data_IF_242555932994
#
_entry.id   IF_242555932994
#
_cell.length_a   1.000
_cell.length_b   1.000
_cell.length_c   1.000
_cell.angle_alpha   90.00
_cell.angle_beta   90.00
_cell.angle_gamma   90.00
#
_symmetry.space_group_name_H-M   'P 1'
#
loop_
_entity.id
_entity.type
_entity.pdbx_description
1 polymer ?
#
# COMPACT_ATOMS: atom_id res chain seq x y z
N UNK A 1 -74.99 43.29 -11.27
CA UNK A 1 -74.48 42.08 -11.09
C UNK A 1 -73.23 41.91 -12.77
N UNK A 2 -72.15 41.67 -11.67
CA UNK A 2 -70.49 41.51 -12.55
C UNK A 2 -70.58 39.89 -12.75
N UNK A 3 -70.68 39.72 -13.73
CA UNK A 3 -70.43 38.47 -14.49
C UNK A 3 -68.82 37.91 -13.95
N UNK A 4 -68.85 37.02 -13.75
CA UNK A 4 -67.78 36.16 -13.06
C UNK A 4 -67.45 35.07 -14.43
N UNK A 5 -67.97 34.91 -15.06
CA UNK A 5 -67.84 33.91 -16.24
C UNK A 5 -66.61 34.09 -16.83
N UNK A 6 -65.28 33.26 -16.32
CA UNK A 6 -64.37 32.82 -17.59
C UNK A 6 -63.11 33.91 -17.20
N UNK A 7 -62.78 33.77 -16.52
CA UNK A 7 -61.22 34.22 -16.56
C UNK A 7 -60.15 32.58 -16.50
N UNK A 8 -60.67 32.19 -17.62
CA UNK A 8 -60.09 30.82 -17.65
C UNK A 8 -58.39 31.24 -17.82
N UNK A 9 -57.47 32.16 -18.22
CA UNK A 9 -56.65 32.50 -18.24
C UNK A 9 -55.72 32.46 -17.34
N UNK A 10 -56.58 33.04 -16.24
CA UNK A 10 -55.65 33.17 -14.78
C UNK A 10 -55.35 31.76 -14.10
N UNK A 11 -56.39 30.47 -14.37
CA UNK A 11 -56.54 29.43 -13.95
C UNK A 11 -55.39 28.79 -14.61
N UNK A 12 -55.29 29.05 -15.82
CA UNK A 12 -53.80 28.21 -16.88
C UNK A 12 -52.55 29.28 -16.48
N UNK A 13 -52.98 30.80 -16.24
CA UNK A 13 -51.64 30.74 -15.95
C UNK A 13 -51.12 30.38 -13.95
N UNK A 14 -51.91 29.94 -13.32
CA UNK A 14 -51.94 29.60 -12.40
C UNK A 14 -51.26 28.19 -12.30
N UNK A 15 -51.91 27.54 -13.16
CA UNK A 15 -51.32 26.17 -13.51
C UNK A 15 -49.87 25.83 -13.08
N UNK A 16 -49.88 26.39 -14.65
CA UNK A 16 -48.57 26.69 -15.27
C UNK A 16 -47.27 27.07 -14.45
N UNK A 17 -47.67 27.83 -13.46
CA UNK A 17 -46.58 28.40 -12.72
C UNK A 17 -46.27 27.12 -11.72
N UNK A 18 -47.20 26.87 -11.16
CA UNK A 18 -47.22 25.43 -10.34
C UNK A 18 -46.92 24.16 -10.78
N UNK A 19 -46.90 23.96 -12.27
CA UNK A 19 -45.99 23.15 -13.20
C UNK A 19 -44.82 23.51 -12.98
N UNK A 20 -44.39 24.76 -13.14
CA UNK A 20 -43.03 24.80 -13.63
C UNK A 20 -42.47 25.09 -12.65
N UNK A 21 -42.91 25.19 -10.60
CA UNK A 21 -42.39 25.34 -9.61
C UNK A 21 -42.06 23.82 -9.57
N UNK A 22 -43.25 23.01 -9.56
CA UNK A 22 -42.57 21.47 -9.69
C UNK A 22 -41.56 21.07 -10.22
N UNK A 23 -41.60 21.13 -11.41
CA UNK A 23 -40.26 21.06 -12.18
C UNK A 23 -39.41 21.53 -11.80
N UNK A 24 -38.93 22.71 -11.46
CA UNK A 24 -38.09 23.68 -11.25
C UNK A 24 -37.46 22.80 -9.55
N UNK A 25 -38.10 22.07 -9.17
CA UNK A 25 -37.79 21.19 -7.75
C UNK A 25 -37.40 20.32 -7.92
N UNK A 26 -38.18 19.13 -8.73
CA UNK A 26 -37.44 18.13 -9.45
C UNK A 26 -35.98 18.36 -10.19
N UNK A 27 -35.57 19.22 -10.72
CA UNK A 27 -34.34 19.38 -11.49
C UNK A 27 -33.44 20.21 -10.15
N UNK A 28 -33.87 20.93 -9.65
CA UNK A 28 -32.89 21.25 -8.28
C UNK A 28 -32.88 19.86 -7.50
N UNK A 29 -33.78 19.10 -6.78
CA UNK A 29 -33.17 17.94 -6.19
C UNK A 29 -32.12 16.87 -6.88
N UNK A 30 -32.89 16.73 -8.39
CA UNK A 30 -31.82 15.82 -9.05
C UNK A 30 -30.19 16.22 -8.95
N UNK A 31 -30.07 17.63 -9.22
CA UNK A 31 -28.61 18.39 -9.48
C UNK A 31 -28.15 18.09 -7.93
N UNK A 32 -28.83 18.47 -6.73
CA UNK A 32 -28.31 17.69 -5.67
C UNK A 32 -28.02 16.64 -4.89
N UNK A 33 -28.60 15.37 -5.35
CA UNK A 33 -28.21 14.09 -5.63
C UNK A 33 -27.32 13.74 -6.48
N UNK A 34 -26.88 14.24 -7.18
CA UNK A 34 -25.90 13.95 -8.83
C UNK A 34 -24.72 14.58 -7.68
N UNK A 35 -24.54 15.77 -6.67
CA UNK A 35 -23.60 16.57 -6.13
C UNK A 35 -23.20 15.67 -5.10
N UNK A 36 -24.02 15.04 -4.12
CA UNK A 36 -23.81 14.49 -2.96
C UNK A 36 -22.85 12.75 -3.67
N UNK A 37 -23.92 12.39 -4.27
CA UNK A 37 -22.95 11.08 -4.88
C UNK A 37 -21.66 11.20 -5.25
N UNK A 38 -21.44 12.60 -6.58
CA UNK A 38 -19.98 12.50 -6.88
C UNK A 38 -18.82 13.26 -5.12
N UNK A 39 -19.17 13.48 -4.36
CA UNK A 39 -18.89 14.12 -3.24
C UNK A 39 -18.49 12.53 -2.32
N UNK A 40 -18.98 11.52 -2.35
CA UNK A 40 -19.03 10.45 -1.35
C UNK A 40 -17.79 9.24 -2.80
N UNK A 41 -17.90 9.63 -3.75
CA UNK A 41 -17.09 8.71 -4.43
C UNK A 41 -15.34 9.53 -4.13
N UNK A 42 -15.68 10.80 -3.85
CA UNK A 42 -14.42 11.49 -3.99
C UNK A 42 -13.37 11.38 -2.60
N UNK A 43 -14.38 10.96 -1.40
CA UNK A 43 -14.16 10.70 -0.34
C UNK A 43 -13.71 9.32 -0.20
N UNK A 44 -14.44 8.69 -0.85
CA UNK A 44 -14.02 6.92 -1.03
C UNK A 44 -12.09 6.88 -2.00
N UNK A 45 -12.18 7.82 -2.82
CA UNK A 45 -10.63 7.85 -3.78
C UNK A 45 -9.60 8.31 -2.41
N UNK A 46 -9.97 9.36 -1.99
CA UNK A 46 -9.50 10.11 -1.13
C UNK A 46 -8.84 9.07 0.15
N UNK A 47 -9.92 8.56 0.60
CA UNK A 47 -9.36 7.14 1.79
C UNK A 47 -8.89 6.46 1.61
N UNK A 48 -9.02 5.61 0.26
CA UNK A 48 -8.07 4.58 -0.60
C UNK A 48 -6.88 5.09 -0.90
N UNK A 49 -6.30 6.12 -1.49
CA UNK A 49 -5.32 6.56 -1.86
C UNK A 49 -4.52 7.17 -0.42
N UNK A 50 -5.40 7.57 0.53
CA UNK A 50 -4.82 7.74 2.10
C UNK A 50 -4.05 6.35 2.96
N UNK A 51 -4.80 5.26 2.39
CA UNK A 51 -4.22 3.52 2.89
C UNK A 51 -3.01 3.64 2.11
N UNK A 52 -3.17 3.34 0.38
CA UNK A 52 -1.88 3.27 -0.46
C UNK A 52 -0.86 4.06 0.20
N UNK A 53 -1.07 5.30 0.43
CA UNK A 53 0.04 5.88 1.04
C UNK A 53 0.32 5.47 2.86
N UNK A 54 -0.23 5.22 3.46
CA UNK A 54 0.53 4.48 4.65
C UNK A 54 1.34 3.27 4.27
N UNK A 55 0.19 2.56 3.81
CA UNK A 55 0.92 0.97 3.59
C UNK A 55 2.67 1.77 3.29
N UNK A 56 2.73 2.27 2.10
CA UNK A 56 3.94 3.10 1.62
C UNK A 56 5.24 3.73 2.34
N UNK A 57 4.40 4.78 2.82
CA UNK A 57 4.92 4.90 4.29
C UNK A 57 5.34 3.96 5.17
N UNK A 58 4.95 3.21 5.54
CA UNK A 58 5.80 1.50 6.63
C UNK A 58 6.79 1.04 5.84
N UNK A 59 6.40 0.94 4.25
CA UNK A 59 7.54 -0.29 3.91
C UNK A 59 8.63 0.87 3.82
N UNK A 60 8.84 2.13 3.44
CA UNK A 60 9.66 3.28 3.33
C UNK A 60 10.41 3.06 4.74
N UNK A 61 9.52 3.39 6.05
CA UNK A 61 10.05 3.41 6.42
C UNK A 61 11.06 2.21 7.46
N UNK A 62 10.46 1.12 7.00
CA UNK A 62 11.33 -0.39 7.50
C UNK A 62 12.17 -0.48 6.25
N UNK A 63 12.64 0.44 5.38
CA UNK A 63 13.67 0.51 3.68
C UNK A 63 14.97 1.40 4.29
N UNK A 64 13.91 2.43 5.02
CA UNK A 64 15.40 3.64 5.91
C UNK A 64 15.58 3.23 7.30
N UNK A 65 15.25 2.23 7.73
CA UNK A 65 15.88 1.80 9.39
C UNK A 65 16.82 1.82 8.90
N UNK A 66 17.91 2.26 9.53
CA UNK A 66 19.60 1.61 9.60
C UNK A 66 19.54 0.36 10.30
N UNK A 67 20.59 -0.50 9.21
CA UNK A 67 21.07 -1.66 10.88
C UNK A 67 21.70 -0.62 11.36
N UNK A 68 21.32 -0.24 12.51
CA UNK A 68 22.35 0.34 13.84
C UNK A 68 22.77 -1.14 14.49
N UNK A 69 24.31 -1.15 14.04
CA UNK A 69 24.86 -1.65 14.70
C UNK A 69 25.00 -0.61 15.70
N UNK A 70 24.36 -1.31 16.93
CA UNK A 70 24.46 -1.03 18.52
C UNK A 70 25.78 -1.12 18.77
N UNK A 71 26.79 -0.07 18.37
CA UNK A 71 28.06 -0.94 18.94
C UNK A 71 28.07 -0.60 20.16
N UNK A 72 28.45 -1.41 20.99
CA UNK A 72 28.09 -1.56 22.81
C UNK A 72 29.16 -0.32 22.94
N UNK A 73 28.71 0.67 23.63
CA UNK A 73 29.42 2.04 24.15
C UNK A 73 30.02 0.99 25.50
N UNK A 74 31.47 0.73 25.52
CA UNK A 74 32.24 0.17 26.27
C UNK A 74 32.25 1.75 27.00
N UNK A 75 30.90 1.18 28.31
CA UNK A 75 30.82 1.38 29.98
C UNK A 75 32.30 0.72 29.99
N UNK A 76 33.73 1.68 29.70
CA UNK A 76 34.66 1.07 30.80
C UNK A 76 34.61 0.61 32.42
N UNK A 77 34.00 -0.45 32.86
CA UNK A 77 33.97 -1.45 33.86
C UNK A 77 33.90 -2.37 34.27
N UNK A 78 34.59 -3.00 34.94
CA UNK A 78 35.39 -4.57 35.06
C UNK A 78 34.32 -5.58 35.47
N UNK A 79 34.14 -6.36 34.29
CA UNK A 79 33.83 -7.80 35.19
C UNK A 79 33.62 -8.66 34.14
N UNK A 80 34.80 -9.72 34.27
CA UNK A 80 34.75 -10.98 33.86
C UNK A 80 33.33 -11.66 33.77
N UNK A 81 32.51 -11.96 32.81
CA UNK A 81 32.35 -13.54 32.62
C UNK A 81 31.72 -13.64 31.58
N UNK A 82 31.85 -14.87 30.72
CA UNK A 82 30.86 -15.67 29.74
C UNK A 82 30.79 -14.93 28.52
N UNK A 83 31.67 -15.61 27.39
CA UNK A 83 31.58 -15.38 26.27
C UNK A 83 30.72 -16.23 25.67
N UNK A 84 29.35 -16.17 25.76
CA UNK A 84 28.29 -16.88 24.93
C UNK A 84 27.30 -15.55 24.07
N UNK A 85 27.00 -14.90 23.56
CA UNK A 85 26.81 -14.51 22.48
C UNK A 85 26.87 -15.07 21.30
N UNK A 86 26.02 -15.42 20.61
CA UNK A 86 25.40 -16.14 19.38
C UNK A 86 24.96 -14.57 18.69
N UNK A 87 25.17 -13.54 18.66
CA UNK A 87 24.55 -12.15 18.08
C UNK A 87 23.94 -12.85 16.53
N UNK A 88 22.80 -12.93 16.79
CA UNK A 88 21.85 -13.21 16.24
C UNK A 88 21.36 -12.40 15.78
N UNK A 89 21.75 -10.71 14.20
CA UNK A 89 21.43 -10.71 13.62
C UNK A 89 20.16 -9.91 13.54
N UNK A 90 19.28 -9.13 14.85
CA UNK A 90 17.56 -9.62 14.50
C UNK A 90 17.53 -8.81 13.47
N UNK A 91 17.23 -9.01 12.10
CA UNK A 91 16.78 -8.29 10.91
C UNK A 91 15.10 -8.14 11.89
N UNK A 92 15.09 -6.63 12.06
CA UNK A 92 13.59 -6.36 12.92
C UNK A 92 12.39 -6.24 11.91
N UNK A 93 11.86 -7.64 11.86
CA UNK A 93 10.31 -7.72 11.16
C UNK A 93 9.88 -6.68 11.75
N UNK A 94 8.50 -5.84 11.05
CA UNK A 94 7.51 -5.00 11.53
C UNK A 94 5.96 -5.48 10.46
N UNK A 95 5.27 -5.83 11.77
CA UNK A 95 3.64 -6.00 10.92
C UNK A 95 2.98 -4.63 10.83
N UNK A 96 2.42 -5.17 9.45
CA UNK A 96 1.25 -3.94 8.62
C UNK A 96 -0.27 -4.42 9.00
N UNK A 97 -1.60 -4.27 9.09
CA UNK A 97 -2.67 -4.70 9.24
C UNK A 97 -3.25 -3.52 8.50
N UNK A 98 -4.56 -3.92 7.63
CA UNK A 98 -5.38 -2.65 7.07
C UNK A 98 -6.44 -2.95 7.74
N UNK A 99 -7.27 -3.76 8.11
CA UNK A 99 -7.87 -3.50 8.77
C UNK A 99 -7.88 -3.01 10.17
N UNK A 100 -6.49 -2.79 10.53
CA UNK A 100 -6.20 -2.14 12.25
C UNK A 100 -6.82 -0.51 12.07
N UNK A 101 -7.26 -0.09 10.66
CA UNK A 101 -7.32 0.80 10.06
C UNK A 101 -8.62 1.44 10.36
N UNK A 102 -9.15 2.67 11.22
CA UNK A 102 -10.73 3.31 11.29
C UNK A 102 -11.37 3.60 10.11
N UNK A 103 -9.89 4.24 8.75
CA UNK A 103 -10.40 4.72 7.89
C UNK A 103 -10.22 3.12 6.78
N UNK A 104 -9.75 2.15 7.39
CA UNK A 104 -10.49 0.77 6.05
C UNK A 104 -12.04 0.75 6.57
N UNK A 105 -11.85 0.32 7.66
CA UNK A 105 -13.23 0.23 8.28
C UNK A 105 -14.49 1.26 7.81
N UNK A 106 -14.15 2.48 7.66
CA UNK A 106 -15.19 3.35 7.12
C UNK A 106 -15.51 3.26 5.86
N UNK A 107 -14.37 2.77 4.90
CA UNK A 107 -15.08 2.43 3.23
C UNK A 107 -15.81 1.92 3.11
N UNK A 108 -16.49 2.55 1.99
CA UNK A 108 -17.84 2.10 1.63
C UNK A 108 -18.08 0.54 0.93
N UNK A 109 -16.98 0.38 0.78
CA UNK A 109 -16.82 -1.23 0.09
C UNK A 109 -16.82 -2.31 0.81
N UNK A 110 -16.72 -2.23 2.19
CA UNK A 110 -16.22 -2.89 2.87
C UNK A 110 -15.09 -4.44 3.16
N UNK A 111 -15.29 -5.33 2.86
CA UNK A 111 -13.71 -6.01 2.59
C UNK A 111 -13.05 -6.23 0.91
N UNK A 112 -14.28 -6.25 0.23
CA UNK A 112 -14.10 -5.86 -0.91
C UNK A 112 -12.84 -5.39 -1.82
N UNK A 113 -11.58 -4.80 -1.09
CA UNK A 113 -10.50 -4.67 -1.41
C UNK A 113 -9.04 -5.34 -1.61
N UNK A 114 -8.81 -5.56 -3.19
CA UNK A 114 -8.16 -5.80 -3.22
C UNK A 114 -6.74 -5.29 -3.37
N UNK A 115 -5.57 -6.08 -2.60
CA UNK A 115 -4.16 -5.28 -2.22
C UNK A 115 -3.21 -6.18 -3.06
N UNK A 116 -2.60 -5.45 -4.01
CA UNK A 116 -1.44 -5.88 -4.78
C UNK A 116 -0.60 -5.46 -4.43
N UNK A 117 0.74 -6.04 -4.53
CA UNK A 117 2.49 -5.47 -4.16
C UNK A 117 2.84 -6.31 -5.48
N UNK A 118 3.87 -4.88 -5.53
CA UNK A 118 4.99 -5.81 -6.53
C UNK A 118 6.17 -5.06 -5.86
N UNK A 119 7.23 -5.29 -6.67
CA UNK A 119 8.73 -4.59 -6.64
C UNK A 119 9.04 -3.11 -6.37
N UNK A 120 7.84 -2.66 -6.96
CA UNK A 120 7.95 -1.40 -7.65
C UNK A 120 6.61 -0.35 -7.05
N UNK A 121 5.70 -1.01 -7.19
CA UNK A 121 4.36 -0.05 -5.99
C UNK A 121 3.63 -0.88 -5.24
N UNK A 122 2.64 -0.62 -4.65
CA UNK A 122 1.20 -1.07 -3.75
C UNK A 122 -0.02 -0.41 -4.77
N UNK A 123 -0.61 -1.36 -5.30
CA UNK A 123 -2.06 -1.39 -5.59
C UNK A 123 -3.00 -1.43 -4.94
N UNK A 124 -3.90 -0.97 -4.64
CA UNK A 124 -5.26 -0.99 -4.05
C UNK A 124 -6.58 -0.46 -4.97
N UNK A 125 -7.29 -1.75 -5.02
CA UNK A 125 -8.08 -1.62 -6.24
C UNK A 125 -9.44 -2.04 -5.56
N UNK A 126 -10.73 -1.04 -5.90
CA UNK A 126 -11.91 -1.66 -5.11
C UNK A 126 -13.37 -1.58 -6.30
N UNK A 127 -14.95 -2.47 -6.40
CA UNK A 127 -15.64 -1.98 -7.18
C UNK A 127 -16.88 -1.95 -6.32
N UNK A 128 -17.25 -0.83 -6.46
CA UNK A 128 -18.59 -0.60 -5.72
C UNK A 128 -19.64 0.46 -6.76
N UNK A 129 -20.81 -0.28 -6.94
CA UNK A 129 -22.11 0.37 -7.99
C UNK A 129 -21.64 0.94 -9.16
N UNK A 130 -20.57 -0.76 -9.63
CA UNK A 130 -20.04 -0.72 -11.36
C UNK A 130 -19.35 0.47 -11.57
N UNK A 131 -18.75 1.58 -10.44
CA UNK A 131 -17.00 2.02 -10.40
C UNK A 131 -16.10 1.26 -10.13
N UNK A 132 -14.90 1.95 -10.54
CA UNK A 132 -13.54 1.23 -10.35
C UNK A 132 -12.78 2.70 -9.58
N UNK A 133 -12.55 2.51 -7.97
CA UNK A 133 -11.54 3.04 -7.40
C UNK A 133 -10.50 1.82 -7.43
N UNK A 134 -9.34 3.01 -7.70
CA UNK A 134 -7.75 2.59 -7.65
C UNK A 134 -6.56 3.57 -7.04
N UNK A 135 -5.94 3.12 -6.08
CA UNK A 135 -4.58 3.92 -5.72
C UNK A 135 -3.64 3.13 -5.73
N UNK A 136 -2.71 3.83 -6.47
CA UNK A 136 -0.75 3.35 -7.03
C UNK A 136 -0.03 4.05 -6.25
N UNK A 137 0.71 3.46 -5.12
CA UNK A 137 1.94 4.41 -4.88
C UNK A 137 3.45 3.58 -5.27
N UNK A 138 4.08 4.01 -5.79
CA UNK A 138 5.69 3.50 -5.64
C UNK A 138 6.24 3.98 -4.64
N UNK A 139 7.07 2.72 -4.08
CA UNK A 139 8.40 2.43 -3.31
C UNK A 139 9.56 3.10 -3.67
N UNK A 140 10.02 3.63 -2.49
CA UNK A 140 11.38 4.69 -2.58
C UNK A 140 12.61 3.45 -2.75
N UNK A 141 11.79 2.08 -2.00
CA UNK A 141 12.96 0.97 -2.10
C UNK A 141 12.92 -0.06 -2.49
N UNK A 142 13.95 -0.82 -3.10
CA UNK A 142 13.58 -1.85 -3.89
C UNK A 142 12.57 -3.30 -2.47
N UNK A 143 11.19 -3.53 -2.89
CA UNK A 143 10.29 -4.84 -2.34
C UNK A 143 10.80 -5.97 -3.49
N UNK A 144 10.51 -6.74 -2.67
CA UNK A 144 10.04 -8.60 -2.78
C UNK A 144 9.08 -9.00 -2.64
N UNK A 145 8.13 -9.50 -3.00
CA UNK A 145 6.32 -9.82 -2.46
C UNK A 145 6.53 -11.46 -2.24
N UNK A 146 7.65 -11.78 -1.62
CA UNK A 146 7.64 -12.99 -0.89
C UNK A 146 8.49 -12.81 0.45
N UNK A 147 8.49 -14.03 1.37
CA UNK A 147 9.68 -13.98 2.45
C UNK A 147 10.99 -14.62 2.02
N UNK A 148 11.52 -14.66 3.54
CA UNK A 148 13.62 -15.13 3.18
C UNK A 148 13.37 -16.49 2.59
N UNK A 149 12.74 -17.30 2.74
CA UNK A 149 13.02 -18.57 2.31
C UNK A 149 13.02 -18.86 1.06
N UNK A 150 11.92 -17.79 -0.25
CA UNK A 150 11.77 -18.04 -1.27
C UNK A 150 12.81 -17.64 -1.58
N UNK A 151 13.47 -16.47 -1.33
CA UNK A 151 14.34 -15.51 -1.93
C UNK A 151 15.74 -16.27 -1.54
N UNK A 152 15.96 -16.68 -0.60
CA UNK A 152 17.59 -17.69 -0.21
C UNK A 152 17.27 -19.15 -1.89
N UNK A 153 15.90 -19.30 -1.67
CA UNK A 153 15.88 -20.28 -2.32
C UNK A 153 15.87 -19.90 -4.16
N UNK A 154 15.40 -18.89 -4.50
CA UNK A 154 15.73 -18.23 -5.91
C UNK A 154 17.21 -17.51 -6.08
N UNK A 155 17.59 -17.18 -4.87
CA UNK A 155 19.42 -16.57 -5.18
C UNK A 155 20.05 -18.40 -5.29
N UNK A 156 19.97 -19.24 -4.37
CA UNK A 156 20.74 -20.14 -4.89
C UNK A 156 20.57 -20.98 -6.16
N UNK A 157 19.30 -21.39 -6.58
CA UNK A 157 18.58 -21.68 -7.84
C UNK A 157 19.67 -21.11 -9.02
N UNK A 158 19.75 -20.09 -9.32
CA UNK A 158 20.37 -18.81 -9.60
C UNK A 158 21.85 -18.92 -9.97
N UNK A 159 22.22 -18.63 -8.83
CA UNK A 159 23.78 -18.33 -8.80
C UNK A 159 24.50 -19.58 -7.40
N UNK A 160 24.01 -20.36 -6.75
CA UNK A 160 24.38 -21.75 -5.74
C UNK A 160 24.97 -20.99 -5.20
N UNK A 161 24.35 -19.55 -4.26
CA UNK A 161 24.52 -19.53 -2.92
C UNK A 161 23.40 -18.74 -2.20
N UNK A 162 22.89 -18.79 -1.12
CA UNK A 162 22.15 -17.80 -0.47
C UNK A 162 22.09 -16.12 -0.84
N UNK A 163 23.27 -15.87 -0.70
CA UNK A 163 23.64 -14.37 -0.10
C UNK A 163 23.28 -13.61 0.83
N UNK A 164 23.62 -14.89 2.08
CA UNK A 164 24.18 -14.38 3.23
C UNK A 164 25.30 -13.84 3.66
N UNK A 165 25.94 -13.30 4.53
CA UNK A 165 26.85 -12.83 4.55
C UNK A 165 28.25 -14.08 4.81
N UNK A 166 27.89 -14.98 5.46
CA UNK A 166 29.00 -16.01 5.82
C UNK A 166 28.67 -16.56 4.44
N UNK A 167 27.87 -17.04 3.41
CA UNK A 167 27.74 -17.27 2.19
C UNK A 167 27.29 -16.35 1.03
N UNK A 168 28.12 -15.13 0.21
CA UNK A 168 27.79 -14.34 -0.61
C UNK A 168 27.68 -15.16 -1.59
N UNK A 169 26.84 -14.26 -2.78
CA UNK A 169 26.56 -14.31 -3.84
C UNK A 169 28.08 -13.71 -5.15
N UNK A 170 28.51 -14.95 -5.60
CA UNK A 170 29.86 -14.35 -6.52
C UNK A 170 29.44 -14.55 -7.82
N UNK A 171 28.84 -13.07 -8.15
CA UNK A 171 28.20 -12.39 -9.43
C UNK A 171 28.81 -11.07 -9.47
N UNK A 172 28.24 -10.96 -11.04
CA UNK A 172 28.43 -9.22 -11.28
C UNK A 172 27.04 -8.41 -10.81
N UNK A 173 27.66 -7.54 -9.66
CA UNK A 173 26.84 -6.21 -9.36
C UNK A 173 25.33 -6.11 -10.29
N UNK A 174 25.73 -6.17 -11.69
CA UNK A 174 24.65 -5.98 -12.87
C UNK A 174 23.53 -7.35 -12.89
N UNK A 175 24.53 -8.21 -13.07
CA UNK A 175 23.39 -9.15 -13.11
C UNK A 175 22.29 -9.47 -11.68
N UNK A 176 22.89 -9.53 -10.87
CA UNK A 176 22.42 -9.74 -9.36
C UNK A 176 20.89 -8.53 -9.42
N UNK A 177 21.61 -7.15 -10.00
CA UNK A 177 20.31 -6.33 -10.20
C UNK A 177 19.51 -6.33 -10.63
N UNK A 178 19.65 -6.90 -12.01
CA UNK A 178 18.66 -7.08 -13.09
C UNK A 178 17.92 -8.60 -12.53
N UNK A 179 18.59 -8.94 -11.51
CA UNK A 179 17.65 -10.60 -11.20
C UNK A 179 17.16 -10.15 -10.56
N UNK A 180 17.55 -8.95 -9.52
CA UNK A 180 16.56 -8.62 -8.13
C UNK A 180 15.22 -7.83 -8.72
N UNK A 181 15.58 -7.33 -10.08
CA UNK A 181 14.07 -6.49 -10.54
C UNK A 181 13.57 -7.76 -11.25
N UNK A 182 13.67 -8.37 -12.11
CA UNK A 182 13.20 -9.83 -12.39
C UNK A 182 12.15 -10.18 -11.63
N UNK A 183 12.67 -10.61 -10.42
CA UNK A 183 11.59 -10.78 -9.11
C UNK A 183 11.01 -9.99 -8.81
N UNK A 184 11.30 -8.69 -8.62
CA UNK A 184 10.09 -7.72 -7.78
C UNK A 184 9.43 -7.47 -9.08
N UNK A 185 9.29 -8.00 -9.99
CA UNK A 185 8.07 -7.68 -11.34
C UNK A 185 6.78 -8.55 -10.49
N UNK A 186 7.08 -9.63 -10.21
CA UNK A 186 5.81 -10.44 -9.52
C UNK A 186 5.17 -9.85 -9.21
N UNK A 187 4.19 -10.12 -8.85
CA UNK A 187 2.93 -9.73 -7.71
C UNK A 187 2.69 -10.14 -6.83
N UNK A 188 2.48 -10.23 -6.05
CA UNK A 188 1.33 -10.76 -4.57
C UNK A 188 0.54 -10.19 -4.81
N UNK A 189 -1.10 -10.46 -4.34
CA UNK A 189 -2.14 -10.28 -3.86
C UNK A 189 -1.89 -10.76 -2.52
N UNK A 190 -2.75 -9.29 -1.61
CA UNK A 190 -2.36 -9.57 -0.06
C UNK A 190 -3.78 -9.41 0.69
N UNK A 191 -4.47 -10.42 1.70
CA UNK A 191 -5.59 -10.16 1.97
C UNK A 191 -5.02 -9.02 3.39
N UNK A 192 -6.21 -7.63 3.13
CA UNK A 192 -6.23 -6.73 4.24
C UNK A 192 -6.84 -7.07 5.55
N UNK A 193 -6.79 -8.72 5.75
CA UNK A 193 -7.53 -8.44 7.17
C UNK A 193 -6.30 -9.64 7.64
N UNK A 194 -5.26 -10.09 6.89
CA UNK A 194 -4.04 -10.67 7.51
C UNK A 194 -3.33 -9.75 7.77
N UNK A 195 -2.13 -10.35 8.79
CA UNK A 195 -1.10 -9.35 9.10
C UNK A 195 -0.27 -9.14 7.70
N UNK A 196 0.76 -8.19 7.45
CA UNK A 196 1.51 -7.72 5.99
C UNK A 196 3.02 -8.00 7.03
N UNK A 197 4.23 -8.83 7.03
CA UNK A 197 5.17 -8.83 7.57
C UNK A 197 6.25 -8.52 6.33
N UNK A 198 6.28 -6.83 7.42
CA UNK A 198 7.87 -6.41 6.26
C UNK A 198 9.00 -6.39 7.05
N UNK A 199 10.35 -6.98 6.09
CA UNK A 199 11.42 -7.39 6.87
C UNK A 199 12.36 -6.98 5.89
N UNK A 200 13.35 -6.05 6.26
CA UNK A 200 14.21 -5.72 5.70
C UNK A 200 15.48 -6.53 5.42
N UNK A 201 15.81 -7.12 4.20
CA UNK A 201 17.02 -8.29 4.34
C UNK A 201 18.27 -7.71 3.51
N UNK A 202 19.22 -7.89 4.20
CA UNK A 202 20.47 -7.95 2.95
C UNK A 202 21.19 -9.34 2.16
N UNK A 203 21.42 -8.94 0.66
CA UNK A 203 22.06 -10.04 0.27
C UNK A 203 23.57 -9.42 0.25
N UNK A 204 24.24 -10.10 -0.02
CA UNK A 204 25.83 -10.15 0.39
C UNK A 204 26.28 -10.21 -1.40
N UNK A 205 27.07 -9.48 -1.52
CA UNK A 205 27.99 -9.63 -2.78
C UNK A 205 29.14 -9.99 -2.62
N UNK A 206 30.17 -10.40 -3.66
CA UNK A 206 31.55 -10.89 -3.70
C UNK A 206 31.78 -10.57 -4.53
N UNK A 207 32.40 -9.34 -5.08
CA UNK A 207 33.29 -9.19 -6.36
C UNK A 207 35.17 -8.93 -5.87
N UNK A 208 35.34 -8.41 -7.37
CA UNK A 208 36.70 -8.42 -7.03
C UNK A 208 37.35 -7.51 -6.22
N UNK A 209 36.63 -6.28 -5.36
CA UNK A 209 36.87 -5.46 -4.94
C UNK A 209 36.73 -5.61 -3.59
N UNK A 210 35.74 -6.30 -3.08
CA UNK A 210 35.12 -7.11 -1.71
C UNK A 210 33.75 -7.53 -1.09
N UNK A 211 33.56 -7.59 -0.37
CA UNK A 211 31.91 -7.72 -0.09
C UNK A 211 31.08 -6.84 0.05
N UNK A 212 29.90 -6.73 -1.05
CA UNK A 212 28.91 -5.39 -1.02
C UNK A 212 27.60 -5.78 -0.55
N UNK A 213 26.86 -5.25 -0.15
CA UNK A 213 25.33 -5.42 -0.04
C UNK A 213 24.22 -4.69 -0.67
N UNK A 214 23.45 -4.99 -0.94
CA UNK A 214 21.71 -4.99 -1.54
C UNK A 214 20.73 -4.85 -0.58
N UNK A 215 20.15 -4.10 0.29
CA UNK A 215 19.02 -4.16 0.64
C UNK A 215 17.68 -4.30 0.03
N UNK A 216 16.89 -5.01 0.11
CA UNK A 216 15.87 -5.30 -0.17
C UNK A 216 14.59 -5.11 1.00
N UNK A 217 13.39 -5.05 0.77
CA UNK A 217 12.31 -5.62 1.80
C UNK A 217 11.50 -6.46 1.35
N UNK A 218 11.25 -7.51 2.11
CA UNK A 218 10.27 -8.58 2.03
C UNK A 218 8.80 -8.45 2.39
N UNK A 219 7.79 -8.19 1.57
CA UNK A 219 6.38 -8.35 1.85
C UNK A 219 5.82 -9.31 1.95
N UNK A 220 5.20 -9.71 2.58
CA UNK A 220 4.42 -11.38 2.52
C UNK A 220 3.60 -11.24 4.12
N UNK A 221 2.68 -12.32 3.75
CA UNK A 221 1.88 -13.08 4.79
C UNK A 221 2.10 -14.46 5.38
#
# INVERSE_FOLDING_TARGET
>A
MRDFTGDNSAWADFLISKAALILASIVLFAALFHLVAGFKDLEAQEQLDYLARDFKTKVDEAGARNFQEEFPVESLEDSQDTFNSQDTFNSQETFYCFNDKEVFRALPFGGDVKIRVSGEYVCLEAEFEERDFRAVRPFAFRVLPFNESVLQEKLRTRFGTEGSEASPLIADYTAIGAFLQVLGAEEAILDPEENISLKKELIYVKDREGVSAFGCILIYQ
#
